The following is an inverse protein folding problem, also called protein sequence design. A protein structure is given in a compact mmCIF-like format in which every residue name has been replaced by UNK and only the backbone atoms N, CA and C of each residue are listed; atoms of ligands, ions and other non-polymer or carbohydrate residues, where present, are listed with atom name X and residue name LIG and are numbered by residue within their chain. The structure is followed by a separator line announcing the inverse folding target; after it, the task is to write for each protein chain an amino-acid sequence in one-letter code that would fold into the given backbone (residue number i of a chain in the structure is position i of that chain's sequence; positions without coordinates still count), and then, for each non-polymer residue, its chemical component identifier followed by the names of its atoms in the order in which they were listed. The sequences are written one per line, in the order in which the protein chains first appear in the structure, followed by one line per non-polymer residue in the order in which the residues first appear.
data_IF_203619645162
#
_entry.id   IF_203619645162
#
_cell.length_a   1.000
_cell.length_b   1.000
_cell.length_c   1.000
_cell.angle_alpha   90.00
_cell.angle_beta   90.00
_cell.angle_gamma   90.00
#
_symmetry.space_group_name_H-M   'P 1'
#
loop_
_entity.id
_entity.type
_entity.pdbx_description
1 polymer ?
#
# COMPACT_ATOMS: atom_id res chain seq x y z
N UNK A 1 -13.29 15.33 -7.09
CA UNK A 1 -12.92 15.64 -5.97
C UNK A 1 -13.82 14.29 -4.87
N UNK A 2 -13.14 13.49 -4.58
CA UNK A 2 -13.41 12.29 -3.85
C UNK A 2 -12.99 12.81 -2.57
N UNK A 3 -14.19 12.50 -1.23
CA UNK A 3 -14.30 13.22 -0.24
C UNK A 3 -13.27 12.21 0.98
N UNK A 4 -12.36 13.08 1.33
CA UNK A 4 -10.99 12.80 1.78
C UNK A 4 -11.40 11.85 2.92
N UNK A 5 -12.60 12.11 3.80
CA UNK A 5 -13.38 11.55 5.33
C UNK A 5 -13.90 10.52 4.69
N UNK A 6 -14.37 9.91 3.51
CA UNK A 6 -14.72 8.67 2.93
C UNK A 6 -13.73 8.01 2.79
N UNK A 7 -12.61 8.23 2.08
CA UNK A 7 -11.44 7.41 1.91
C UNK A 7 -10.74 7.39 3.42
N UNK A 8 -10.38 7.76 4.30
CA UNK A 8 -9.66 8.21 5.68
C UNK A 8 -10.94 6.39 6.95
N UNK A 9 -12.10 6.49 6.31
CA UNK A 9 -13.13 6.21 6.76
C UNK A 9 -12.72 4.65 6.35
N UNK A 10 -12.66 4.45 5.12
CA UNK A 10 -12.60 2.98 3.98
C UNK A 10 -11.48 2.58 4.69
N UNK A 11 -9.65 3.34 4.56
CA UNK A 11 -8.66 3.06 5.04
C UNK A 11 -8.98 2.17 6.51
N UNK A 12 -9.79 3.13 7.52
CA UNK A 12 -9.62 2.26 9.19
C UNK A 12 -10.63 1.30 8.64
N UNK A 13 -11.78 1.12 8.14
CA UNK A 13 -12.46 -0.43 7.77
C UNK A 13 -11.65 -1.86 7.36
N UNK A 14 -10.82 -1.35 6.36
CA UNK A 14 -10.29 -2.36 5.72
C UNK A 14 -9.31 -2.71 6.68
N UNK A 15 -8.16 -1.43 7.10
CA UNK A 15 -7.15 -2.16 8.42
C UNK A 15 -8.37 -3.15 9.62
N UNK A 16 -9.51 -2.55 10.34
CA UNK A 16 -9.89 -3.07 10.75
C UNK A 16 -10.24 -4.66 10.88
N UNK A 17 -10.60 -5.15 8.94
CA UNK A 17 -11.05 -6.13 8.10
C UNK A 17 -9.73 -6.87 8.47
N UNK A 18 -8.37 -6.64 7.88
CA UNK A 18 -6.74 -7.31 8.06
C UNK A 18 -6.43 -7.78 9.26
N UNK A 19 -6.92 -6.90 10.37
CA UNK A 19 -6.20 -7.42 11.19
C UNK A 19 -7.11 -8.20 12.02
N UNK A 20 -8.46 -8.10 11.67
CA UNK A 20 -9.25 -9.42 12.12
C UNK A 20 -8.52 -10.71 11.24
N UNK A 21 -8.15 -10.45 10.55
CA UNK A 21 -8.10 -11.94 8.73
C UNK A 21 -6.65 -12.04 9.95
N UNK A 22 -5.12 -11.31 10.33
CA UNK A 22 -4.13 -11.64 10.82
C UNK A 22 -4.44 -11.93 12.53
N UNK A 23 -5.10 -11.68 12.92
CA UNK A 23 -5.33 -11.58 14.74
C UNK A 23 -5.01 -13.60 14.98
N UNK A 24 -5.76 -14.63 14.49
CA UNK A 24 -5.49 -15.92 14.54
C UNK A 24 -3.84 -16.58 14.35
N UNK A 25 -3.28 -15.80 13.72
CA UNK A 25 -1.59 -15.88 13.71
C UNK A 25 -0.50 -15.77 14.41
N UNK A 26 -1.47 -14.83 15.51
CA UNK A 26 -1.13 -13.49 16.37
C UNK A 26 -0.01 -12.51 15.95
N UNK A 27 -0.37 -12.11 14.78
CA UNK A 27 -0.02 -11.05 14.36
C UNK A 27 -0.87 -9.79 14.39
N UNK A 28 -0.81 -8.85 15.43
CA UNK A 28 -1.68 -7.44 15.26
C UNK A 28 -1.36 -6.51 14.21
N UNK A 29 -1.97 -5.67 13.51
CA UNK A 29 -2.52 -4.70 12.59
C UNK A 29 -2.88 -3.55 12.79
N UNK A 30 -2.04 -2.73 12.73
CA UNK A 30 -2.31 -1.15 13.18
C UNK A 30 -2.05 -0.41 11.83
N UNK A 31 -3.09 0.32 11.80
CA UNK A 31 -3.09 1.61 10.87
C UNK A 31 -2.43 2.76 10.92
N UNK A 32 -1.22 3.02 10.75
CA UNK A 32 0.08 4.18 11.32
C UNK A 32 -0.17 5.16 10.36
N UNK A 33 -0.79 5.46 9.31
CA UNK A 33 -0.47 6.49 8.21
C UNK A 33 -1.30 6.20 6.96
N UNK A 34 -2.07 7.18 6.29
CA UNK A 34 -2.63 7.10 5.22
C UNK A 34 -2.40 8.18 4.06
N UNK A 35 -1.71 7.61 3.21
CA UNK A 35 -1.42 8.95 2.42
C UNK A 35 -2.30 9.22 1.28
N UNK A 36 -2.87 10.60 0.79
CA UNK A 36 -3.97 10.29 -0.53
C UNK A 36 -3.13 11.28 -1.76
N UNK A 37 -2.99 10.74 -2.59
CA UNK A 37 -2.48 11.75 -3.81
C UNK A 37 -3.40 12.42 -4.31
N UNK A 38 -3.39 13.39 -3.77
CA UNK A 38 -4.56 14.14 -4.52
C UNK A 38 -4.72 15.16 -5.83
N UNK A 39 -3.07 15.84 -6.14
CA UNK A 39 -2.80 16.47 -7.14
C UNK A 39 -2.60 15.54 -8.11
N UNK A 40 -1.43 14.96 -8.09
CA UNK A 40 -0.99 13.90 -8.89
C UNK A 40 -0.69 12.50 -8.57
N UNK A 41 -0.58 11.65 -9.45
CA UNK A 41 0.33 10.36 -8.40
C UNK A 41 1.82 10.66 -8.41
N UNK A 42 2.30 9.76 -7.25
CA UNK A 42 3.82 10.11 -6.95
C UNK A 42 4.76 9.56 -7.27
N UNK A 43 4.31 8.02 -8.31
CA UNK A 43 5.20 7.43 -9.05
C UNK A 43 4.22 7.55 -10.09
N UNK A 44 4.89 7.06 -11.66
CA UNK A 44 4.38 6.39 -12.77
C UNK A 44 3.63 4.65 -12.53
N UNK A 45 2.05 5.06 -12.29
CA UNK A 45 1.17 3.84 -12.67
C UNK A 45 0.95 3.15 -13.78
N UNK A 46 1.54 1.59 -14.18
CA UNK A 46 1.36 1.31 -15.39
C UNK A 46 0.91 0.20 -14.94
N UNK A 47 -0.13 -0.43 -16.77
CA UNK A 47 -0.81 -2.05 -16.21
C UNK A 47 0.38 -3.13 -15.99
N UNK A 48 1.52 -3.02 -16.24
CA UNK A 48 2.86 -3.71 -15.75
C UNK A 48 2.59 -4.05 -14.30
N UNK A 49 1.40 -4.37 -13.38
CA UNK A 49 2.31 -4.58 -12.05
C UNK A 49 3.38 -4.80 -11.19
N UNK A 50 4.64 -5.62 -12.21
CA UNK A 50 6.14 -5.57 -11.44
C UNK A 50 6.38 -4.17 -11.57
N UNK A 51 6.40 -3.14 -12.66
CA UNK A 51 6.79 -2.14 -13.34
C UNK A 51 6.02 -1.57 -11.43
N UNK A 52 4.57 -1.21 -11.71
CA UNK A 52 4.16 -0.74 -10.49
C UNK A 52 4.78 -0.88 -9.05
N UNK A 53 4.82 -1.89 -8.82
CA UNK A 53 5.34 -2.59 -7.55
C UNK A 53 6.49 -2.02 -7.14
N UNK A 54 7.18 -2.04 -8.63
CA UNK A 54 8.80 -1.71 -8.07
C UNK A 54 8.68 -0.30 -8.11
N UNK A 55 8.04 0.47 -8.93
CA UNK A 55 7.88 2.32 -8.60
C UNK A 55 7.68 2.21 -7.01
N UNK A 56 6.37 1.65 -6.47
CA UNK A 56 5.82 1.75 -5.70
C UNK A 56 7.29 1.63 -4.07
N UNK A 57 7.84 0.82 -4.27
CA UNK A 57 8.90 0.03 -3.06
C UNK A 57 10.25 1.40 -3.51
N UNK A 58 10.31 1.84 -4.21
CA UNK A 58 11.22 2.99 -4.27
C UNK A 58 10.92 4.38 -3.73
N UNK A 59 9.71 4.96 -4.22
CA UNK A 59 8.74 5.63 -3.57
C UNK A 59 8.70 5.48 -1.93
N UNK A 60 8.55 4.22 -1.69
CA UNK A 60 8.43 4.02 -0.25
C UNK A 60 9.73 4.17 0.88
N UNK A 61 10.71 3.78 -0.13
CA UNK A 61 12.20 3.96 0.22
C UNK A 61 12.58 5.27 1.00
N UNK A 62 12.09 6.27 -0.30
CA UNK A 62 13.28 7.50 -0.29
C UNK A 62 12.56 9.03 -0.22
N UNK A 63 10.85 8.35 0.17
CA UNK A 63 10.01 9.80 0.87
C UNK A 63 9.08 9.08 1.78
N UNK A 64 8.45 7.90 1.61
CA UNK A 64 7.10 7.72 2.40
C UNK A 64 8.24 7.38 4.00
N UNK A 65 8.82 6.50 3.96
CA UNK A 65 9.76 6.11 5.10
C UNK A 65 10.57 7.85 5.63
N UNK A 66 10.53 8.48 5.52
CA UNK A 66 11.18 9.50 5.89
C UNK A 66 10.02 10.50 6.60
N UNK A 67 9.30 10.38 6.27
CA UNK A 67 7.78 10.98 6.50
C UNK A 67 6.81 10.22 8.08
N UNK A 68 6.74 8.98 7.43
CA UNK A 68 5.82 7.97 8.14
C UNK A 68 6.41 6.84 8.75
N UNK A 69 7.27 6.76 9.50
CA UNK A 69 7.97 5.30 10.37
C UNK A 69 6.72 4.17 10.20
N UNK A 70 7.25 2.66 9.25
CA UNK A 70 5.88 2.05 9.55
C UNK A 70 6.98 0.79 9.36
N UNK A 71 6.15 -0.55 9.09
CA UNK A 71 7.13 -1.69 8.66
C UNK A 71 6.83 -2.53 7.30
N UNK A 72 5.82 -1.73 6.72
CA UNK A 72 4.62 -2.24 5.66
C UNK A 72 4.26 -1.38 5.38
N UNK A 73 3.87 -0.84 4.02
CA UNK A 73 3.03 -0.15 2.77
C UNK A 73 2.32 -0.43 1.94
N UNK A 74 1.26 -0.48 2.04
CA UNK A 74 0.30 -0.85 0.60
C UNK A 74 -0.43 0.39 -0.45
N UNK A 75 -0.35 0.43 -1.49
CA UNK A 75 -0.85 0.73 -2.41
C UNK A 75 -1.84 0.30 -2.80
N UNK A 76 -3.32 1.60 -2.85
CA UNK A 76 -4.33 1.14 -3.08
C UNK A 76 -4.62 1.90 -4.69
N UNK A 77 -5.08 1.41 -5.82
CA UNK A 77 -4.95 2.12 -7.33
C UNK A 77 -6.12 1.55 -7.94
N UNK A 78 -6.34 2.60 -8.79
CA UNK A 78 -7.38 2.21 -9.85
C UNK A 78 -6.80 1.99 -11.02
N UNK A 79 -5.79 1.73 -11.33
CA UNK A 79 -4.97 0.97 -12.51
C UNK A 79 -5.24 -0.35 -12.51
N UNK A 80 -5.62 -0.87 -13.39
CA UNK A 80 -5.80 -1.89 -14.15
C UNK A 80 -4.63 -2.70 -14.43
N UNK A 81 -4.11 -3.67 -13.75
CA UNK A 81 -2.87 -4.47 -14.03
C UNK A 81 -3.65 -5.76 -15.48
N UNK A 82 -2.43 -6.17 -16.09
CA UNK A 82 -2.55 -7.11 -17.26
C UNK A 82 -2.94 -8.74 -16.87
N UNK A 83 -3.34 -9.25 -17.54
CA UNK A 83 -3.76 -10.79 -17.31
C UNK A 83 -4.86 -10.74 -16.18
N UNK A 84 -5.30 -10.14 -15.70
CA UNK A 84 -6.71 -10.09 -14.39
C UNK A 84 -5.82 -9.87 -13.34
N UNK A 85 -4.51 -9.40 -13.41
CA UNK A 85 -4.48 -9.23 -11.88
C UNK A 85 -4.79 -8.36 -11.20
N UNK A 86 -5.17 -8.55 -10.06
CA UNK A 86 -5.54 -7.51 -8.97
C UNK A 86 -4.67 -7.05 -7.83
N UNK A 87 -3.13 -7.29 -7.77
CA UNK A 87 -2.28 -6.63 -7.28
C UNK A 87 -0.99 -7.67 -7.22
N UNK A 88 -0.08 -6.78 -6.42
CA UNK A 88 1.19 -8.03 -6.65
C UNK A 88 2.41 -7.38 -5.12
N UNK A 89 2.95 -8.25 -4.42
CA UNK A 89 4.19 -7.88 -3.81
C UNK A 89 4.99 -9.28 -3.48
N UNK A 90 6.06 -8.75 -3.19
CA UNK A 90 7.48 -9.59 -3.19
C UNK A 90 6.84 -10.54 -2.02
N UNK A 91 7.46 -11.96 -2.26
CA UNK A 91 7.20 -13.23 -1.13
C UNK A 91 8.48 -12.71 -0.05
N UNK A 92 8.16 -12.94 1.48
CA UNK A 92 9.14 -12.73 2.09
C UNK A 92 9.63 -11.49 2.68
N UNK A 93 9.81 -10.31 2.59
CA UNK A 93 10.16 -8.67 2.74
C UNK A 93 10.04 -8.29 3.51
N UNK A 94 8.73 -8.74 4.75
CA UNK A 94 8.07 -8.15 6.02
C UNK A 94 9.30 -7.52 6.90
N UNK A 95 8.66 -6.44 6.95
CA UNK A 95 9.96 -5.19 7.81
C UNK A 95 11.39 -4.74 6.94
N UNK A 96 11.78 -5.59 5.90
CA UNK A 96 12.52 -5.08 4.74
C UNK A 96 13.05 -3.73 4.79
N UNK A 97 13.69 -2.52 4.35
CA UNK A 97 13.63 -1.47 4.00
C UNK A 97 13.37 -1.21 2.89
N UNK A 98 13.63 -1.66 1.93
CA UNK A 98 13.56 -1.87 0.28
C UNK A 98 12.22 -2.50 0.15
N UNK A 99 11.58 -3.40 0.10
CA UNK A 99 10.96 -4.41 -0.49
C UNK A 99 10.15 -5.25 0.35
N UNK A 100 9.61 -4.36 1.52
CA UNK A 100 8.13 -4.44 2.49
C UNK A 100 6.90 -3.25 2.28
N UNK A 101 6.70 -4.30 1.38
CA UNK A 101 5.04 -3.52 0.48
C UNK A 101 4.33 -4.19 -0.47
N UNK A 102 3.17 -3.45 -0.98
CA UNK A 102 2.17 -4.49 -1.96
C UNK A 102 1.54 -3.30 -2.89
N UNK A 103 1.09 -3.86 -3.79
CA UNK A 103 0.06 -2.74 -4.93
C UNK A 103 -0.59 -3.36 -4.94
N UNK A 104 -1.88 -2.98 -5.24
CA UNK A 104 -3.34 -3.39 -5.06
C UNK A 104 -4.68 -2.42 -5.69
#
# INVERSE_FOLDING_TARGET
NGDMRTVHRQMKDVANIINSVYSPLNIFIALVGVVVWSEQDEIPLEENGDRTLTNFLQYRKTRLLAEIKNDNAQLLTRQKFQDGVVGKALKGPICTYEFSGGVS
#
